data_IF_382329440875
#
_entry.id   IF_382329440875
#
_cell.length_a   1.000
_cell.length_b   1.000
_cell.length_c   1.000
_cell.angle_alpha   90.00
_cell.angle_beta   90.00
_cell.angle_gamma   90.00
#
_symmetry.space_group_name_H-M   'P 1'
#
loop_
_entity.id
_entity.type
_entity.pdbx_description
1 polymer ?
#
# COMPACT_ATOMS: atom_id res chain seq x y z
N UNK A 1 17.20 -8.46 -11.48
CA UNK A 1 15.72 -7.98 -11.61
C UNK A 1 15.01 -9.71 -12.36
N UNK A 2 14.55 -10.34 -11.74
CA UNK A 2 14.14 -11.80 -12.43
C UNK A 2 12.58 -11.73 -12.84
N UNK A 3 12.22 -10.93 -13.78
CA UNK A 3 10.96 -10.87 -14.76
C UNK A 3 10.39 -9.33 -14.32
N UNK A 4 9.36 -9.41 -15.04
CA UNK A 4 8.06 -9.11 -14.76
C UNK A 4 6.68 -9.05 -14.22
N UNK A 5 5.64 -8.73 -13.26
CA UNK A 5 5.18 -9.98 -12.91
C UNK A 5 4.13 -10.59 -13.99
N UNK A 6 3.84 -11.67 -13.62
CA UNK A 6 3.21 -12.83 -14.32
C UNK A 6 4.20 -13.58 -15.47
N UNK A 7 5.20 -12.84 -15.72
CA UNK A 7 6.41 -13.56 -16.92
C UNK A 7 7.96 -13.30 -16.01
N UNK A 8 7.70 -14.33 -15.23
CA UNK A 8 9.23 -14.66 -14.54
C UNK A 8 10.04 -15.50 -15.36
N UNK A 9 11.25 -15.05 -15.55
CA UNK A 9 12.48 -15.63 -15.84
C UNK A 9 12.52 -17.19 -14.75
N UNK A 10 12.58 -18.04 -15.08
CA UNK A 10 12.14 -19.12 -14.09
C UNK A 10 14.10 -19.95 -14.14
N UNK A 11 14.74 -19.60 -15.24
CA UNK A 11 16.81 -20.09 -15.21
C UNK A 11 17.41 -19.04 -14.09
N UNK A 12 16.96 -17.67 -14.69
CA UNK A 12 17.76 -16.78 -13.59
C UNK A 12 17.05 -17.14 -12.22
N UNK A 13 16.10 -17.42 -11.41
CA UNK A 13 15.68 -17.87 -10.64
C UNK A 13 16.21 -19.04 -10.30
N UNK A 14 16.23 -20.11 -11.11
CA UNK A 14 16.92 -21.49 -10.53
C UNK A 14 18.69 -21.47 -10.26
N UNK A 15 18.96 -20.48 -11.14
CA UNK A 15 20.56 -19.77 -10.58
C UNK A 15 20.63 -19.52 -9.73
N UNK A 16 19.84 -18.47 -9.12
CA UNK A 16 19.83 -17.95 -7.74
C UNK A 16 20.00 -18.86 -6.53
N UNK A 17 19.41 -20.21 -7.03
CA UNK A 17 19.06 -21.24 -5.42
C UNK A 17 18.18 -20.97 -4.23
N UNK A 18 17.49 -20.32 -4.57
CA UNK A 18 16.82 -19.52 -3.38
C UNK A 18 16.16 -21.16 -2.23
N UNK A 19 16.05 -20.31 -1.04
CA UNK A 19 15.34 -21.66 0.08
C UNK A 19 13.80 -21.41 -0.18
N UNK A 20 13.11 -19.82 -0.26
CA UNK A 20 12.11 -19.64 -0.67
C UNK A 20 12.21 -18.27 -1.47
N UNK A 21 10.87 -18.01 -1.81
CA UNK A 21 10.41 -17.05 -2.65
C UNK A 21 9.17 -16.70 -1.86
N UNK A 22 9.21 -15.16 -2.09
CA UNK A 22 7.79 -14.23 -0.93
C UNK A 22 7.12 -13.94 -1.97
N UNK A 23 5.89 -14.45 -2.80
CA UNK A 23 5.13 -14.09 -3.63
C UNK A 23 4.21 -13.04 -2.99
N UNK A 24 3.54 -12.00 -3.75
CA UNK A 24 2.09 -11.16 -3.53
C UNK A 24 1.16 -11.84 -4.65
N UNK A 25 0.49 -12.81 -4.24
CA UNK A 25 -0.78 -13.36 -4.92
C UNK A 25 -2.12 -12.32 -4.88
N UNK A 26 -1.47 -11.17 -5.36
CA UNK A 26 -2.47 -10.00 -5.79
C UNK A 26 -3.20 -10.38 -7.20
N UNK A 27 -2.16 -10.84 -8.59
CA UNK A 27 -2.61 -11.54 -9.78
C UNK A 27 -2.91 -12.68 -9.94
N UNK A 28 -3.49 -13.27 -10.37
CA UNK A 28 -3.90 -14.75 -10.04
C UNK A 28 -2.82 -15.13 -11.59
N UNK A 29 -2.14 -16.47 -11.29
CA UNK A 29 -1.15 -16.66 -12.45
C UNK A 29 0.67 -16.48 -12.53
N UNK A 30 1.61 -17.29 -13.17
CA UNK A 30 2.43 -16.79 -12.91
C UNK A 30 3.39 -17.65 -12.21
N UNK A 31 2.72 -18.72 -11.24
CA UNK A 31 3.70 -19.24 -10.46
C UNK A 31 3.30 -20.50 -10.29
N UNK A 32 2.70 -21.04 -11.51
CA UNK A 32 2.95 -22.82 -11.75
C UNK A 32 4.24 -23.21 -11.96
N UNK A 33 4.95 -22.60 -12.74
CA UNK A 33 6.31 -22.81 -13.03
C UNK A 33 7.43 -22.88 -11.74
N UNK A 34 7.39 -21.73 -11.06
CA UNK A 34 7.75 -21.75 -9.51
C UNK A 34 7.41 -22.72 -8.65
N UNK A 35 5.83 -23.03 -8.49
CA UNK A 35 6.06 -24.37 -7.85
C UNK A 35 6.82 -25.93 -8.28
N UNK A 36 7.22 -25.99 -9.84
CA UNK A 36 7.27 -26.98 -10.66
C UNK A 36 9.03 -27.26 -10.23
N UNK A 37 9.50 -25.89 -9.97
CA UNK A 37 10.95 -25.97 -9.21
C UNK A 37 11.08 -26.72 -8.18
N UNK A 38 9.89 -26.48 -7.45
CA UNK A 38 10.06 -27.34 -5.80
C UNK A 38 10.53 -26.35 -4.98
N UNK A 39 10.99 -25.40 -4.99
CA UNK A 39 11.02 -23.76 -4.22
C UNK A 39 9.71 -23.50 -3.55
N UNK A 40 9.96 -23.52 -2.61
CA UNK A 40 8.78 -22.52 -1.22
C UNK A 40 8.18 -21.46 -1.70
N UNK A 41 6.93 -21.35 -1.75
CA UNK A 41 6.39 -20.34 -2.18
C UNK A 41 5.77 -19.63 -0.57
N UNK A 42 6.24 -18.30 -0.50
CA UNK A 42 5.51 -18.22 0.77
C UNK A 42 4.53 -16.54 0.61
N UNK A 43 3.35 -16.58 0.60
CA UNK A 43 2.44 -15.57 0.19
C UNK A 43 2.41 -14.31 1.14
N UNK A 44 3.07 -13.28 0.70
CA UNK A 44 3.33 -11.94 1.47
C UNK A 44 1.66 -11.45 0.80
N UNK A 45 0.94 -11.21 2.25
CA UNK A 45 -0.39 -10.90 1.94
C UNK A 45 -0.37 -8.92 2.61
N UNK A 46 0.78 -8.07 2.97
CA UNK A 46 0.64 -6.97 3.42
C UNK A 46 -0.50 -6.05 2.68
N UNK A 47 -0.30 -6.26 1.52
CA UNK A 47 -0.86 -5.49 0.53
C UNK A 47 -2.81 -5.37 1.11
N UNK A 48 -3.68 -7.00 1.69
CA UNK A 48 -4.54 -6.48 2.54
C UNK A 48 -4.80 -5.95 3.88
N UNK A 49 -3.88 -5.59 4.52
CA UNK A 49 -3.34 -4.87 5.43
C UNK A 49 -4.47 -3.59 5.41
N UNK A 50 -5.44 -3.23 6.59
CA UNK A 50 -6.33 -2.33 6.93
C UNK A 50 -5.83 -0.93 6.99
N UNK A 51 -4.52 -1.11 8.27
CA UNK A 51 -3.83 -0.05 8.81
C UNK A 51 -2.33 0.13 8.45
N UNK A 52 -1.97 1.12 8.82
CA UNK A 52 -0.67 1.52 8.64
C UNK A 52 0.59 0.44 9.18
N UNK A 53 0.09 0.21 11.12
CA UNK A 53 0.82 -0.48 12.32
C UNK A 53 0.55 -1.89 11.03
N UNK A 54 0.11 -2.23 10.57
CA UNK A 54 -0.62 -3.47 10.05
C UNK A 54 0.63 -4.00 9.27
N UNK A 55 0.31 -3.05 8.41
CA UNK A 55 1.55 -3.28 6.98
C UNK A 55 2.75 -3.11 6.89
N UNK A 56 3.58 -2.39 8.21
CA UNK A 56 4.53 -2.41 8.90
C UNK A 56 4.88 -3.83 9.83
N UNK A 57 4.09 -4.13 10.05
CA UNK A 57 4.12 -5.59 11.29
C UNK A 57 4.66 -6.56 10.30
N UNK A 58 4.66 -6.67 9.15
CA UNK A 58 5.15 -7.69 7.82
C UNK A 58 6.46 -7.93 8.00
N UNK A 59 6.94 -7.00 8.52
CA UNK A 59 8.80 -6.86 8.59
C UNK A 59 9.13 -8.20 10.03
N UNK A 60 8.29 -8.49 10.81
CA UNK A 60 8.54 -9.61 11.94
C UNK A 60 8.39 -10.80 10.90
N UNK A 61 7.10 -10.88 10.34
CA UNK A 61 7.30 -12.41 9.60
C UNK A 61 8.23 -12.46 8.69
N UNK A 62 9.10 -11.16 7.89
CA UNK A 62 10.14 -11.97 6.98
C UNK A 62 11.43 -11.75 8.02
N UNK A 63 11.99 -11.29 9.28
CA UNK A 63 12.26 -11.47 10.18
C UNK A 63 12.79 -12.87 10.48
N UNK A 64 11.78 -13.82 10.66
CA UNK A 64 11.52 -15.41 10.69
C UNK A 64 12.21 -15.86 9.89
N UNK A 65 12.17 -15.63 8.59
CA UNK A 65 12.55 -16.23 7.37
C UNK A 65 14.32 -16.18 7.49
N UNK A 66 14.96 -15.11 8.32
CA UNK A 66 16.32 -14.84 8.03
C UNK A 66 17.17 -15.04 9.47
N UNK A 67 16.13 -14.95 10.51
CA UNK A 67 16.97 -15.32 11.56
C UNK A 67 17.32 -14.32 12.24
N UNK A 68 16.40 -12.77 12.01
CA UNK A 68 16.22 -11.55 12.64
C UNK A 68 15.51 -11.28 12.83
N UNK A 69 14.68 -12.00 13.94
CA UNK A 69 13.38 -11.54 15.04
C UNK A 69 13.45 -10.40 15.75
N UNK A 70 14.58 -10.64 16.32
CA UNK A 70 15.05 -9.46 17.05
C UNK A 70 14.93 -7.79 16.79
N UNK A 71 15.89 -8.24 15.97
CA UNK A 71 16.06 -7.42 14.90
C UNK A 71 14.47 -6.57 14.44
N UNK A 72 14.17 -6.94 13.73
CA UNK A 72 12.48 -7.17 13.35
C UNK A 72 11.64 -6.65 14.40
N UNK A 73 11.81 -7.30 15.56
CA UNK A 73 10.65 -6.60 16.52
C UNK A 73 10.93 -5.37 16.84
N UNK A 74 12.84 -5.04 16.95
CA UNK A 74 12.58 -3.76 17.84
C UNK A 74 13.06 -2.47 16.62
N UNK A 75 12.18 -2.73 15.16
CA UNK A 75 12.64 -1.88 13.90
C UNK A 75 10.94 -1.60 14.01
N UNK A 76 9.98 -2.46 14.35
CA UNK A 76 8.29 -2.34 14.64
C UNK A 76 8.37 -1.97 15.73
N UNK A 77 8.82 -1.60 16.63
CA UNK A 77 8.56 -1.12 18.33
C UNK A 77 8.78 0.99 17.82
N UNK A 78 9.91 0.75 16.70
CA UNK A 78 10.55 2.09 16.84
C UNK A 78 9.83 2.88 15.82
N UNK A 79 9.15 1.75 14.89
CA UNK A 79 8.31 2.58 13.75
C UNK A 79 6.82 2.80 14.80
N UNK A 80 6.13 1.93 15.14
CA UNK A 80 4.84 1.92 16.25
C UNK A 80 5.11 3.22 16.74
N UNK A 81 6.36 3.30 17.41
CA UNK A 81 5.94 4.17 19.03
C UNK A 81 6.34 5.73 17.98
N UNK A 82 6.93 5.82 17.28
CA UNK A 82 7.11 7.15 16.19
C UNK A 82 5.63 7.62 15.39
N UNK A 83 4.58 6.15 14.76
CA UNK A 83 3.59 6.81 14.80
C UNK A 83 2.56 7.07 15.47
N UNK A 84 2.55 6.40 16.37
CA UNK A 84 1.75 7.02 17.63
C UNK A 84 2.09 8.21 18.01
N UNK A 85 3.31 8.64 18.18
CA UNK A 85 3.57 9.61 18.91
C UNK A 85 2.65 11.12 17.71
N UNK A 86 2.75 10.58 16.35
CA UNK A 86 2.69 11.92 15.20
C UNK A 86 0.83 11.83 15.40
N UNK A 87 0.45 10.45 15.93
CA UNK A 87 -0.67 10.14 15.47
C UNK A 87 -1.55 10.83 16.94
N UNK A 88 -1.12 11.01 17.42
CA UNK A 88 -1.12 11.86 19.20
C UNK A 88 -1.19 13.65 18.50
N UNK A 89 0.01 13.57 17.89
CA UNK A 89 0.19 15.18 17.76
C UNK A 89 -1.17 15.45 16.64
N UNK A 90 -1.30 14.67 15.71
CA UNK A 90 -2.28 15.37 14.41
C UNK A 90 -3.66 15.27 15.38
N UNK A 91 -4.00 14.73 16.45
CA UNK A 91 -5.56 13.98 17.44
C UNK A 91 -5.99 15.69 17.63
N UNK A 92 -4.92 16.60 17.97
CA UNK A 92 -5.40 17.87 18.51
C UNK A 92 -5.29 19.06 17.60
N UNK A 93 -5.21 18.46 16.28
CA UNK A 93 -5.55 19.52 14.96
C UNK A 93 -7.09 20.41 15.07
N UNK A 94 -7.67 21.59 15.14
CA UNK A 94 -8.02 22.36 14.90
C UNK A 94 -9.09 22.07 13.65
N UNK A 95 -8.30 22.06 12.78
CA UNK A 95 -9.29 22.19 11.13
C UNK A 95 -8.54 20.65 10.37
N UNK A 96 -9.41 19.90 9.91
CA UNK A 96 -8.53 18.67 8.87
C UNK A 96 -8.74 19.23 7.85
N UNK A 97 -7.72 19.02 6.89
CA UNK A 97 -7.74 19.69 5.32
C UNK A 97 -8.15 18.38 5.00
N UNK A 98 -8.73 18.23 3.82
CA UNK A 98 -9.55 17.71 2.78
C UNK A 98 -8.42 17.18 2.42
N UNK A 99 -8.04 15.80 2.16
CA UNK A 99 -7.64 15.18 0.56
C UNK A 99 -7.91 14.36 -0.14
N UNK A 100 -7.83 15.02 -1.33
CA UNK A 100 -8.01 14.67 -2.69
C UNK A 100 -6.96 13.23 -3.21
N UNK A 101 -7.18 12.29 -3.78
CA UNK A 101 -6.29 11.48 -3.83
C UNK A 101 -6.80 10.50 -5.03
N UNK A 102 -5.85 10.00 -5.70
CA UNK A 102 -6.56 8.94 -7.00
C UNK A 102 -5.63 9.90 -8.31
N UNK A 103 -6.01 8.91 -9.37
CA UNK A 103 -5.71 8.84 -10.76
C UNK A 103 -6.66 8.50 -11.55
N UNK A 104 -6.65 8.72 -12.97
CA UNK A 104 -7.55 8.60 -14.17
C UNK A 104 -6.40 7.10 -14.74
N UNK A 105 -7.92 6.14 -14.60
CA UNK A 105 -7.65 5.10 -15.69
C UNK A 105 -8.80 4.45 -16.18
N UNK A 106 -8.37 4.12 -17.76
CA UNK A 106 -9.00 4.00 -18.85
C UNK A 106 -11.07 4.89 -18.49
N UNK A 107 -10.20 6.32 -18.96
CA UNK A 107 -11.42 7.25 -18.37
C UNK A 107 -11.91 7.83 -17.31
N UNK A 108 -12.28 6.53 -16.71
CA UNK A 108 -12.66 7.32 -14.92
C UNK A 108 -11.89 7.61 -13.94
N UNK A 109 -12.08 7.83 -12.91
CA UNK A 109 -11.50 8.15 -11.73
C UNK A 109 -11.23 6.69 -10.71
N UNK A 110 -9.87 6.66 -10.64
CA UNK A 110 -9.50 5.59 -10.12
C UNK A 110 -8.86 5.87 -8.70
N UNK A 111 -9.51 5.76 -7.18
CA UNK A 111 -9.10 5.61 -6.11
C UNK A 111 -9.29 4.66 -5.16
N UNK A 112 -8.89 4.92 -3.87
CA UNK A 112 -9.62 3.62 -3.03
C UNK A 112 -10.18 4.27 -2.16
N UNK A 113 -11.63 3.35 -1.25
CA UNK A 113 -12.33 3.51 -0.37
C UNK A 113 -11.99 3.64 0.81
N UNK A 114 -13.11 4.82 1.62
CA UNK A 114 -12.63 4.94 3.45
C UNK A 114 -12.25 4.11 4.03
N UNK A 115 -12.66 2.72 4.05
CA UNK A 115 -11.72 1.55 4.67
C UNK A 115 -10.44 1.27 4.64
N UNK A 116 -9.32 1.71 3.40
CA UNK A 116 -8.66 1.82 2.80
C UNK A 116 -7.79 2.32 3.81
N UNK A 117 -6.17 1.04 4.03
CA UNK A 117 -5.00 1.93 4.99
C UNK A 117 -4.37 3.20 4.71
N UNK A 118 -4.65 3.50 3.10
CA UNK A 118 -4.61 4.58 2.67
C UNK A 118 -5.25 5.79 3.63
N UNK A 119 -6.85 5.98 3.54
CA UNK A 119 -7.89 6.64 4.35
C UNK A 119 -7.46 6.46 5.84
N UNK A 120 -7.30 5.39 6.09
CA UNK A 120 -6.61 5.12 7.59
C UNK A 120 -5.22 6.25 7.70
N UNK A 121 -4.46 6.11 7.12
CA UNK A 121 -3.37 6.81 7.01
C UNK A 121 -3.14 8.48 7.08
N UNK A 122 -4.47 8.77 6.56
CA UNK A 122 -4.55 10.30 6.12
C UNK A 122 -5.47 10.24 7.78
N UNK A 123 -6.21 10.05 7.80
CA UNK A 123 -7.40 9.92 9.23
C UNK A 123 -5.97 10.36 10.27
N UNK A 124 -5.31 9.45 10.53
CA UNK A 124 -4.23 9.65 11.63
C UNK A 124 -3.42 10.78 11.56
N UNK A 125 -3.46 11.20 10.47
CA UNK A 125 -2.11 12.75 10.31
C UNK A 125 -3.00 13.54 10.77
N UNK A 126 -4.35 13.13 10.68
CA UNK A 126 -5.27 14.50 10.95
C UNK A 126 -5.69 14.97 9.90
N UNK A 127 -5.97 14.43 8.85
CA UNK A 127 -6.66 14.94 7.68
C UNK A 127 -8.02 13.79 7.46
N UNK A 128 -9.17 14.54 6.68
CA UNK A 128 -10.08 14.23 6.26
C UNK A 128 -9.59 13.91 4.79
N UNK A 129 -9.99 12.54 4.31
CA UNK A 129 -10.10 11.87 2.81
C UNK A 129 -11.42 12.40 2.31
N UNK A 130 -11.32 12.52 1.03
CA UNK A 130 -12.89 12.71 0.26
C UNK A 130 -14.08 11.63 0.15
N UNK A 131 -13.22 10.21 -0.12
CA UNK A 131 -13.96 8.92 0.31
C UNK A 131 -14.14 8.37 1.86
N UNK A 132 -13.95 9.39 2.51
CA UNK A 132 -13.85 8.96 4.31
C UNK A 132 -15.20 8.04 4.70
N UNK A 133 -16.33 8.43 4.03
CA UNK A 133 -17.57 7.65 4.45
C UNK A 133 -18.05 6.48 3.50
N UNK A 134 -16.85 5.69 2.48
CA UNK A 134 -17.04 4.81 1.82
C UNK A 134 -17.12 3.63 2.54
N UNK A 135 -17.35 2.76 2.30
CA UNK A 135 -17.33 1.48 2.93
C UNK A 135 -16.54 0.96 2.77
N UNK A 136 -15.80 0.59 1.28
CA UNK A 136 -14.83 -0.06 0.85
C UNK A 136 -13.36 0.16 1.02
N UNK A 137 -12.99 -1.37 1.14
CA UNK A 137 -11.06 -1.12 1.69
C UNK A 137 -10.55 -1.21 0.62
N UNK A 138 -11.29 -1.03 -0.84
CA UNK A 138 -10.50 -1.53 -1.96
C UNK A 138 -10.43 -0.70 -2.83
N UNK A 139 -10.16 -0.68 -4.35
CA UNK A 139 -10.68 0.12 -5.42
C UNK A 139 -11.56 0.57 -6.09
N UNK A 140 -11.79 2.17 -6.22
CA UNK A 140 -12.96 2.48 -6.20
C UNK A 140 -13.08 3.24 -7.57
N UNK A 141 -13.97 3.21 -8.36
CA UNK A 141 -13.90 3.96 -9.72
C UNK A 141 -15.56 4.78 -9.56
N UNK A 142 -15.07 5.93 -9.96
CA UNK A 142 -16.02 7.13 -9.95
C UNK A 142 -16.11 8.00 -11.16
N UNK A 143 -17.19 8.25 -11.21
CA UNK A 143 -17.19 9.23 -13.16
C UNK A 143 -16.81 10.68 -12.50
N UNK A 144 -16.50 11.18 -13.41
CA UNK A 144 -15.32 12.53 -13.80
C UNK A 144 -16.39 13.87 -12.67
N UNK A 145 -17.93 13.75 -13.01
CA UNK A 145 -18.27 14.77 -12.32
C UNK A 145 -18.48 14.98 -10.71
N UNK A 146 -18.91 13.12 -10.44
CA UNK A 146 -18.78 13.31 -8.96
C UNK A 146 -16.87 13.68 -8.40
N UNK A 147 -16.40 13.30 -9.10
CA UNK A 147 -15.28 13.74 -8.64
C UNK A 147 -14.45 15.19 -8.48
N UNK A 148 -15.43 15.87 -9.78
CA UNK A 148 -14.82 17.57 -9.67
C UNK A 148 -15.43 18.24 -8.58
N UNK A 149 -17.05 17.66 -8.59
CA UNK A 149 -17.36 18.28 -7.21
C UNK A 149 -16.87 18.01 -5.77
N UNK A 150 -16.23 16.96 -5.60
CA UNK A 150 -15.48 16.81 -4.48
C UNK A 150 -13.99 17.18 -4.43
N UNK A 151 -13.48 17.57 -5.49
CA UNK A 151 -12.16 17.82 -5.32
C UNK A 151 -11.91 19.43 -5.52
N UNK A 152 -13.09 20.44 -5.63
CA UNK A 152 -13.09 21.63 -5.58
C UNK A 152 -13.38 22.58 -4.64
N UNK A 153 -13.18 21.11 -3.17
CA UNK A 153 -13.19 21.40 -1.95
C UNK A 153 -11.47 20.74 -1.22
N UNK A 154 -10.96 20.34 -1.63
CA UNK A 154 -9.83 19.52 -1.14
C UNK A 154 -8.56 20.48 -0.82
N UNK A 155 -8.24 20.74 0.39
CA UNK A 155 -7.14 21.75 0.17
C UNK A 155 -5.83 20.86 -0.18
N UNK A 156 -5.66 19.55 -0.42
CA UNK A 156 -4.76 18.66 -1.06
C UNK A 156 -5.10 17.30 -1.76
N UNK A 157 -4.11 17.71 -2.87
CA UNK A 157 -4.28 16.31 -3.74
C UNK A 157 -2.99 15.22 -3.57
N UNK A 158 -3.14 14.45 -3.61
CA UNK A 158 -2.03 13.35 -3.43
C UNK A 158 -2.09 12.55 -4.69
N UNK A 159 -1.05 12.90 -5.38
CA UNK A 159 -0.94 12.03 -6.78
C UNK A 159 -0.59 10.66 -6.25
N UNK A 160 -1.03 9.63 -7.20
CA UNK A 160 -1.04 8.00 -6.99
C UNK A 160 0.37 7.80 -7.27
N UNK A 161 0.49 8.28 -8.92
CA UNK A 161 1.94 7.50 -9.58
C UNK A 161 3.30 9.04 -9.55
N UNK A 162 4.48 8.45 -9.54
CA UNK A 162 5.47 9.36 -9.65
C UNK A 162 4.57 10.28 -11.44
N UNK A 163 4.80 11.23 -10.84
CA UNK A 163 4.65 11.92 -11.51
C UNK A 163 6.19 12.72 -12.10
N UNK A 164 6.62 13.10 -13.14
CA UNK A 164 8.08 13.31 -13.65
C UNK A 164 8.41 14.92 -14.01
N UNK A 165 6.84 15.17 -14.40
CA UNK A 165 6.60 16.45 -15.14
C UNK A 165 6.60 17.27 -13.67
N UNK A 166 6.44 18.83 -14.13
CA UNK A 166 6.85 20.06 -13.79
C UNK A 166 5.55 20.78 -13.50
N UNK A 167 4.56 20.86 -12.32
CA UNK A 167 3.72 21.36 -11.65
C UNK A 167 3.48 22.61 -12.24
N UNK A 168 2.46 23.26 -13.15
CA UNK A 168 2.87 24.86 -13.14
C UNK A 168 1.29 24.77 -12.43
N UNK A 169 1.26 26.42 -11.85
CA UNK A 169 -0.05 26.84 -11.56
C UNK A 169 -0.45 28.08 -12.27
#
# INVERSE_FOLDING_TARGET
KIGIEGNFDNEVIMSMNPDVIFISPFKRGGYDAMREIGIPLVPHLGYKEMTPLGQAEWIKFIGMFIGQEVEANEKFAAIEKRYNELKELAANVKKRPMVFSGEIRGGNWYAVGGKSFLAELFRDAGADYFLKDDPRSGGVTLDFETVYSQAESADYWRIVNSYDGTFTY
#
